data_IF_597285528266
#
_entry.id   IF_597285528266
#
_cell.length_a   1.000
_cell.length_b   1.000
_cell.length_c   1.000
_cell.angle_alpha   90.00
_cell.angle_beta   90.00
_cell.angle_gamma   90.00
#
_symmetry.space_group_name_H-M   'P 1'
#
loop_
_entity.id
_entity.type
_entity.pdbx_description
1 polymer ?
#
# COMPACT_ATOMS: atom_id res chain seq x y z
N UNK A 1 -2.05 19.31 -6.17
CA UNK A 1 -2.47 18.63 -5.58
C UNK A 1 -1.92 16.97 -5.14
N UNK A 2 -2.20 16.61 -3.91
CA UNK A 2 -1.44 15.33 -2.96
C UNK A 2 -2.62 13.96 -3.23
N UNK A 3 -2.13 13.35 -3.95
CA UNK A 3 -3.37 12.27 -4.16
C UNK A 3 -2.78 10.44 -3.36
N UNK A 4 -3.32 10.09 -2.59
CA UNK A 4 -3.27 8.91 -2.44
C UNK A 4 -4.13 7.45 -2.52
N UNK A 5 -3.94 6.14 -3.37
CA UNK A 5 -4.68 5.09 -3.81
C UNK A 5 -3.73 3.81 -3.21
N UNK A 6 -4.65 2.53 -2.81
CA UNK A 6 -4.16 1.65 -2.23
C UNK A 6 -4.19 0.62 -2.74
N UNK A 7 -3.73 -0.52 -2.92
CA UNK A 7 -4.03 -2.10 -3.12
C UNK A 7 -5.08 -1.93 -4.61
N UNK A 8 -4.18 -1.73 -5.80
CA UNK A 8 -4.89 -1.74 -7.28
C UNK A 8 -4.92 -3.45 -7.72
N UNK A 9 -4.04 -4.32 -7.28
CA UNK A 9 -3.89 -5.38 -7.80
C UNK A 9 -3.67 -5.72 -9.18
N UNK A 10 -3.41 -4.97 -10.19
CA UNK A 10 -3.40 -5.54 -11.45
C UNK A 10 -4.65 -5.19 -11.83
N UNK A 11 -5.17 -4.31 -11.52
CA UNK A 11 -6.58 -3.29 -12.39
C UNK A 11 -6.22 -2.04 -13.00
N UNK A 12 -5.66 -2.50 -14.20
CA UNK A 12 -4.81 -1.45 -14.77
C UNK A 12 -6.33 -0.25 -15.24
N UNK A 13 -7.44 -0.73 -15.94
CA UNK A 13 -8.25 -0.31 -16.20
C UNK A 13 -9.39 0.90 -15.22
N UNK A 14 -8.83 0.26 -13.89
CA UNK A 14 -10.07 1.04 -12.93
C UNK A 14 -8.48 2.36 -12.39
N UNK A 15 -7.12 1.74 -11.76
CA UNK A 15 -6.38 2.86 -11.84
C UNK A 15 -6.39 3.84 -13.17
N UNK A 16 -6.25 3.78 -14.35
CA UNK A 16 -6.65 4.66 -15.54
C UNK A 16 -7.68 5.32 -15.38
N UNK A 17 -8.82 4.56 -15.02
CA UNK A 17 -10.25 5.44 -14.86
C UNK A 17 -10.28 6.61 -13.64
N UNK A 18 -9.32 5.68 -12.59
CA UNK A 18 -9.06 6.80 -11.83
C UNK A 18 -8.30 8.34 -11.56
N UNK A 19 -7.53 7.97 -12.47
CA UNK A 19 -6.09 9.05 -13.27
C UNK A 19 -7.55 10.17 -13.75
N UNK A 20 -8.20 9.45 -14.46
CA UNK A 20 -8.96 11.18 -15.66
C UNK A 20 -10.25 11.21 -14.65
N UNK A 21 -10.53 10.62 -13.43
CA UNK A 21 -11.33 11.01 -12.73
C UNK A 21 -11.05 12.37 -11.35
N UNK A 22 -9.95 12.59 -11.41
CA UNK A 22 -9.03 12.95 -10.66
C UNK A 22 -8.42 13.92 -11.04
N UNK A 23 -8.78 14.09 -12.78
CA UNK A 23 -7.86 15.02 -13.41
C UNK A 23 -6.38 15.08 -13.69
N UNK A 24 -5.54 13.71 -13.05
CA UNK A 24 -4.04 13.48 -12.84
C UNK A 24 -3.08 14.29 -13.47
N UNK A 25 -2.32 15.29 -13.21
CA UNK A 25 -1.88 15.99 -14.36
C UNK A 25 0.20 16.30 -13.61
N UNK A 26 0.74 16.51 -14.26
CA UNK A 26 2.13 16.59 -14.03
C UNK A 26 2.39 17.72 -13.02
N UNK A 27 1.28 18.48 -12.27
CA UNK A 27 1.49 19.70 -11.17
C UNK A 27 1.42 18.58 -9.84
N UNK A 28 0.47 17.50 -10.03
CA UNK A 28 0.00 16.82 -8.90
C UNK A 28 1.06 15.77 -8.14
N UNK A 29 0.68 15.03 -7.12
CA UNK A 29 1.54 14.20 -6.94
C UNK A 29 0.79 13.19 -6.26
N UNK A 30 0.97 11.68 -6.63
CA UNK A 30 0.44 10.33 -6.22
C UNK A 30 1.57 9.57 -5.31
N UNK A 31 0.69 9.00 -4.11
CA UNK A 31 1.50 7.93 -3.90
C UNK A 31 0.65 7.00 -3.50
N UNK A 32 1.38 6.11 -4.06
CA UNK A 32 0.35 4.35 -3.92
C UNK A 32 1.15 3.71 -3.05
N UNK A 33 0.18 3.16 -2.08
CA UNK A 33 0.48 2.41 -0.24
C UNK A 33 0.56 0.76 -0.31
N UNK A 34 1.09 0.88 -1.84
CA UNK A 34 1.55 -0.66 -1.95
C UNK A 34 0.24 -1.26 -2.56
N UNK A 35 1.07 -2.98 -3.00
CA UNK A 35 -0.33 -3.89 -3.36
C UNK A 35 -0.44 -3.49 -5.27
N UNK A 36 0.32 -2.88 -6.15
CA UNK A 36 -0.36 -2.78 -6.85
C UNK A 36 -0.23 -4.31 -7.80
N UNK A 37 1.02 -4.94 -7.87
CA UNK A 37 0.31 -6.15 -8.43
C UNK A 37 -0.72 -7.17 -8.06
N UNK A 38 -0.22 -8.71 -8.24
CA UNK A 38 -0.97 -10.23 -7.99
C UNK A 38 -2.40 -9.80 -8.06
N UNK A 39 -3.12 -10.62 -8.06
CA UNK A 39 -4.81 -11.22 -8.40
C UNK A 39 -5.58 -10.38 -9.57
N UNK A 40 -4.97 -9.30 -10.11
CA UNK A 40 -5.72 -9.07 -11.69
C UNK A 40 -4.64 -9.71 -12.53
N UNK A 41 -4.90 -9.11 -13.77
CA UNK A 41 -5.15 -8.93 -15.12
C UNK A 41 -3.61 -8.66 -15.86
N UNK A 42 -3.55 -6.97 -15.17
CA UNK A 42 -2.14 -6.30 -16.01
C UNK A 42 -1.14 -6.16 -15.14
N UNK A 43 -0.78 -6.61 -14.30
CA UNK A 43 0.54 -6.65 -12.97
C UNK A 43 1.58 -5.81 -13.94
N UNK A 44 2.21 -6.64 -14.86
CA UNK A 44 3.75 -6.06 -14.92
C UNK A 44 3.34 -5.11 -15.59
N UNK A 45 2.54 -4.56 -16.70
CA UNK A 45 2.18 -3.59 -17.50
C UNK A 45 1.87 -2.30 -16.27
N UNK A 46 0.88 -2.53 -15.42
CA UNK A 46 0.66 -1.44 -14.43
C UNK A 46 1.78 -1.32 -13.67
N UNK A 47 2.70 -1.94 -13.06
CA UNK A 47 3.47 -1.80 -12.77
C UNK A 47 4.92 -1.05 -13.61
N UNK A 48 5.50 -1.14 -14.32
CA UNK A 48 5.53 -0.74 -15.36
C UNK A 48 5.37 0.65 -15.95
N UNK A 49 4.17 1.04 -15.92
CA UNK A 49 3.19 2.06 -16.38
C UNK A 49 3.47 3.02 -14.96
N UNK A 50 3.40 2.74 -13.75
CA UNK A 50 3.70 3.49 -12.86
C UNK A 50 5.02 3.86 -12.87
N UNK A 51 5.93 2.53 -12.78
CA UNK A 51 7.41 2.95 -12.40
C UNK A 51 8.04 4.28 -13.19
N UNK A 52 7.05 4.57 -14.41
CA UNK A 52 7.60 5.53 -15.42
C UNK A 52 7.07 6.97 -15.48
N UNK A 53 6.23 7.03 -14.04
CA UNK A 53 5.70 8.28 -13.86
C UNK A 53 6.39 9.41 -13.17
N UNK A 54 6.86 10.26 -13.50
CA UNK A 54 7.85 11.03 -12.44
C UNK A 54 7.12 11.57 -10.93
N UNK A 55 5.77 11.57 -10.82
CA UNK A 55 5.62 12.23 -9.72
C UNK A 55 4.54 11.31 -9.35
N UNK A 56 4.90 10.17 -9.21
CA UNK A 56 4.46 8.76 -8.15
C UNK A 56 5.58 8.32 -7.71
N UNK A 57 5.22 8.00 -6.47
CA UNK A 57 5.20 7.26 -5.47
C UNK A 57 5.17 6.02 -4.95
N UNK A 58 5.80 4.90 -5.25
CA UNK A 58 5.15 3.06 -4.95
C UNK A 58 5.58 2.98 -3.63
N UNK A 59 4.83 2.91 -2.25
CA UNK A 59 5.67 2.25 -1.53
C UNK A 59 5.10 1.00 -1.62
N UNK A 60 5.84 0.00 -0.98
CA UNK A 60 6.35 -1.41 -0.92
C UNK A 60 5.48 -2.38 -0.24
N UNK A 61 4.06 -3.26 -0.84
CA UNK A 61 3.35 -3.63 -0.37
C UNK A 61 3.61 -5.13 -0.04
N UNK A 62 3.22 -6.55 0.64
CA UNK A 62 3.71 -7.44 1.13
C UNK A 62 3.62 -8.06 -0.66
N UNK A 63 2.54 -7.71 -1.63
CA UNK A 63 2.80 -8.38 -2.82
C UNK A 63 3.77 -8.16 -3.48
N UNK A 64 4.33 -6.61 -3.85
CA UNK A 64 5.86 -6.25 -4.37
C UNK A 64 6.73 -7.38 -3.13
N UNK A 65 6.73 -7.28 -2.32
CA UNK A 65 7.84 -8.21 -1.24
C UNK A 65 7.67 -9.33 -1.97
N UNK A 66 6.62 -10.02 -1.76
CA UNK A 66 6.56 -11.36 -2.49
C UNK A 66 7.50 -11.65 -3.93
N UNK A 67 6.56 -10.57 -4.91
CA UNK A 67 7.61 -10.71 -6.27
C UNK A 67 9.24 -10.31 -6.42
N UNK A 68 9.65 -9.71 -5.17
CA UNK A 68 10.62 -9.49 -4.59
C UNK A 68 11.50 -10.63 -4.60
N UNK A 69 10.80 -11.37 -3.69
CA UNK A 69 11.44 -12.62 -3.05
C UNK A 69 11.78 -13.85 -3.78
N UNK A 70 10.61 -13.63 -5.11
CA UNK A 70 10.62 -14.45 -5.99
C UNK A 70 11.52 -14.74 -6.83
N UNK A 71 11.71 -13.45 -7.79
CA UNK A 71 12.73 -13.21 -8.54
C UNK A 71 14.38 -13.25 -7.36
N UNK A 72 14.46 -13.08 -6.31
CA UNK A 72 15.54 -13.38 -5.78
C UNK A 72 16.01 -14.83 -5.65
N UNK A 73 14.87 -15.85 -5.86
CA UNK A 73 14.64 -17.25 -5.52
C UNK A 73 14.54 -17.88 -3.97
N UNK A 74 14.38 -16.94 -3.15
CA UNK A 74 14.51 -17.09 -1.59
C UNK A 74 12.66 -17.40 -1.37
N UNK A 75 11.85 -17.63 -1.84
CA UNK A 75 10.44 -18.54 -1.83
C UNK A 75 10.05 -19.45 -3.24
N UNK A 76 9.53 -19.98 -2.96
CA UNK A 76 8.84 -20.83 -4.17
C UNK A 76 8.14 -20.57 -4.93
N UNK A 77 7.47 -21.07 -6.35
CA UNK A 77 6.43 -20.48 -6.60
C UNK A 77 4.75 -20.69 -5.99
N UNK A 78 5.24 -21.98 -5.45
CA UNK A 78 3.79 -22.62 -4.90
C UNK A 78 3.34 -21.74 -3.37
N UNK A 79 4.04 -20.68 -2.80
CA UNK A 79 4.15 -20.35 -1.76
C UNK A 79 3.45 -18.70 -2.51
N UNK A 80 3.80 -18.11 -3.31
CA UNK A 80 3.55 -16.99 -3.97
C UNK A 80 2.42 -17.10 -4.50
N UNK A 81 2.04 -18.04 -4.90
CA UNK A 81 0.50 -18.41 -5.68
C UNK A 81 -0.73 -18.70 -4.33
N UNK A 82 -0.70 -19.39 -3.86
CA UNK A 82 -1.43 -18.94 -2.60
C UNK A 82 -1.46 -17.69 -1.75
N UNK A 83 -0.63 -16.70 -1.82
CA UNK A 83 -1.36 -15.74 -1.81
C UNK A 83 -1.44 -14.88 -3.12
N UNK A 84 -2.06 -15.00 -3.98
CA UNK A 84 -2.72 -14.75 -5.40
C UNK A 84 -1.51 -14.13 -6.48
N UNK A 85 -0.35 -14.67 -6.34
CA UNK A 85 0.34 -14.14 -7.41
C UNK A 85 0.50 -14.83 -7.97
N UNK A 86 -0.07 -15.47 -8.46
CA UNK A 86 0.15 -16.81 -10.05
C UNK A 86 0.37 -15.95 -11.25
N UNK A 87 -0.98 -14.66 -11.33
CA UNK A 87 -0.67 -14.18 -12.62
C UNK A 87 0.36 -13.95 -12.79
N UNK A 88 0.91 -12.70 -11.87
CA UNK A 88 2.44 -11.70 -11.80
C UNK A 88 3.84 -13.23 -12.25
N UNK A 89 3.27 -14.13 -11.65
CA UNK A 89 4.26 -14.65 -11.69
C UNK A 89 4.51 -15.45 -13.39
N UNK A 90 3.29 -16.10 -14.03
CA UNK A 90 3.08 -16.24 -15.29
C UNK A 90 3.58 -14.87 -16.07
N UNK A 91 3.61 -13.74 -15.82
CA UNK A 91 3.97 -13.08 -16.63
C UNK A 91 5.57 -12.61 -16.85
N UNK A 92 6.03 -12.90 -15.12
CA UNK A 92 7.40 -12.66 -15.07
C UNK A 92 7.92 -13.63 -15.68
N UNK A 93 7.85 -14.95 -15.36
CA UNK A 93 8.33 -16.15 -15.89
C UNK A 93 9.00 -16.21 -17.24
N UNK A 94 8.08 -15.13 -18.35
CA UNK A 94 8.36 -14.89 -19.49
C UNK A 94 9.34 -13.78 -19.76
N UNK A 95 9.65 -13.07 -19.08
CA UNK A 95 10.28 -11.90 -19.44
C UNK A 95 12.26 -12.67 -19.72
N UNK A 96 12.79 -12.38 -20.37
CA UNK A 96 14.42 -12.49 -20.15
C UNK A 96 14.88 -11.83 -18.99
N UNK A 97 15.91 -12.76 -18.63
CA UNK A 97 16.43 -12.48 -17.35
C UNK A 97 16.72 -10.79 -17.14
N UNK A 98 17.83 -10.35 -18.12
CA UNK A 98 17.79 -8.78 -18.13
C UNK A 98 16.75 -8.16 -17.32
N UNK A 99 15.46 -8.26 -18.11
CA UNK A 99 14.37 -7.47 -17.79
C UNK A 99 13.72 -8.30 -16.08
N UNK A 100 14.12 -9.36 -15.77
CA UNK A 100 13.71 -9.78 -14.04
C UNK A 100 14.60 -9.28 -12.96
N UNK A 101 16.01 -9.18 -13.71
CA UNK A 101 16.89 -8.00 -12.75
C UNK A 101 16.90 -6.57 -12.73
N UNK A 102 16.06 -5.92 -13.87
CA UNK A 102 15.45 -4.50 -13.55
C UNK A 102 14.57 -4.46 -12.79
N UNK A 103 13.60 -5.32 -12.85
CA UNK A 103 12.36 -5.28 -12.14
C UNK A 103 12.74 -5.88 -10.75
N UNK A 104 13.60 -6.54 -10.08
CA UNK A 104 14.49 -7.13 -9.29
C UNK A 104 15.05 -5.57 -8.68
N UNK A 105 15.65 -5.14 -9.39
CA UNK A 105 16.38 -3.55 -8.73
C UNK A 105 15.62 -2.58 -8.40
N UNK A 106 14.56 -2.48 -9.24
CA UNK A 106 13.60 -1.89 -9.18
C UNK A 106 12.99 -2.19 -7.69
N UNK A 107 12.25 -3.16 -7.35
CA UNK A 107 11.55 -3.38 -5.97
C UNK A 107 12.18 -3.39 -4.76
N UNK A 108 13.83 -3.40 -4.95
CA UNK A 108 15.06 -3.45 -3.90
C UNK A 108 14.27 -2.31 -3.40
N UNK A 109 14.19 -0.97 -4.35
CA UNK A 109 14.29 0.59 -4.32
C UNK A 109 13.06 1.01 -3.34
N UNK A 110 12.21 0.59 -3.35
CA UNK A 110 10.73 0.45 -2.99
C UNK A 110 11.50 1.11 -1.38
N UNK A 111 10.37 2.42 -1.06
CA UNK A 111 10.37 2.63 0.23
C UNK A 111 9.32 2.00 0.96
N UNK A 112 8.88 1.73 2.44
CA UNK A 112 7.92 1.14 3.14
C UNK A 112 7.26 2.12 3.60
N UNK A 113 7.58 3.27 3.70
CA UNK A 113 6.81 4.33 4.17
C UNK A 113 6.78 5.76 3.91
N UNK A 114 6.40 6.98 3.46
CA UNK A 114 6.58 8.24 3.26
C UNK A 114 5.96 9.39 4.15
N UNK A 115 6.71 9.48 4.43
CA UNK A 115 6.30 11.38 4.93
C UNK A 115 6.00 12.43 4.78
N UNK A 116 4.61 13.14 4.25
CA UNK A 116 4.15 14.12 3.63
C UNK A 116 3.68 15.08 4.88
N UNK A 117 3.70 16.25 4.59
CA UNK A 117 3.71 17.46 5.16
C UNK A 117 2.50 18.44 4.06
N UNK A 118 1.06 18.20 4.88
CA UNK A 118 0.26 19.78 4.16
C UNK A 118 -0.69 19.92 4.86
N UNK A 119 -0.51 21.40 4.58
CA UNK A 119 -0.89 22.50 5.08
C UNK A 119 -0.83 22.52 7.33
N UNK A 120 0.37 22.52 7.16
CA UNK A 120 1.66 21.91 8.90
C UNK A 120 0.83 20.16 9.30
N UNK A 121 0.33 19.83 8.66
CA UNK A 121 -0.12 18.60 9.27
C UNK A 121 0.77 17.50 8.64
N UNK A 122 1.78 16.26 9.60
CA UNK A 122 2.31 15.35 9.52
C UNK A 122 1.14 13.94 8.90
N UNK A 123 1.63 13.40 8.01
CA UNK A 123 1.44 12.23 7.39
C UNK A 123 1.88 11.26 7.47
N UNK A 124 1.67 10.05 8.15
CA UNK A 124 2.46 9.09 7.58
C UNK A 124 1.73 8.12 6.93
N UNK A 125 2.73 7.79 5.58
CA UNK A 125 1.76 6.73 4.62
C UNK A 125 2.42 5.18 4.63
N UNK A 126 2.02 4.40 4.78
CA UNK A 126 2.29 3.27 4.69
C UNK A 126 1.49 1.84 4.48
N UNK A 127 1.87 0.53 3.95
CA UNK A 127 1.14 -0.14 3.35
C UNK A 127 0.27 -0.64 4.65
N UNK A 128 1.13 -1.49 5.04
CA UNK A 128 -0.04 -2.56 6.63
C UNK A 128 0.41 -1.73 7.84
N UNK A 129 1.13 -0.15 7.91
CA UNK A 129 0.65 0.48 9.05
C UNK A 129 1.56 -0.03 10.37
N UNK A 130 1.43 -0.72 11.32
CA UNK A 130 1.79 -0.40 12.45
C UNK A 130 1.89 -2.18 12.99
N UNK A 131 3.45 -2.53 13.55
CA UNK A 131 3.25 -3.89 14.38
C UNK A 131 3.55 -3.58 15.52
N UNK A 132 2.63 -4.05 16.72
CA UNK A 132 2.36 -3.87 18.33
C UNK A 132 3.36 -4.51 18.98
N UNK A 133 4.25 -5.95 18.31
CA UNK A 133 5.50 -5.76 19.21
C UNK A 133 6.69 -5.03 18.52
N UNK A 134 6.78 -4.20 18.35
CA UNK A 134 7.68 -3.41 17.91
C UNK A 134 7.53 -1.44 18.54
N UNK A 135 6.45 -1.28 19.21
CA UNK A 135 5.74 0.03 19.40
C UNK A 135 7.21 0.46 20.44
N UNK A 136 7.34 1.70 19.73
CA UNK A 136 7.89 2.78 20.69
C UNK A 136 7.47 4.04 20.97
N UNK A 137 7.03 3.92 22.38
CA UNK A 137 6.45 5.11 22.78
C UNK A 137 7.46 5.76 23.59
N UNK A 138 6.93 7.24 23.41
CA UNK A 138 8.19 8.07 23.80
C UNK A 138 7.63 8.55 25.21
N UNK A 139 8.66 8.50 26.35
CA UNK A 139 7.74 8.61 27.79
C UNK A 139 7.17 9.48 28.29
N UNK A 140 7.42 10.90 27.68
CA UNK A 140 6.84 12.36 28.35
C UNK A 140 5.51 12.58 27.77
N UNK A 141 5.03 11.56 26.32
CA UNK A 141 4.03 12.16 26.14
C UNK A 141 3.40 11.02 26.01
N UNK A 142 3.70 10.11 25.93
CA UNK A 142 2.94 8.59 25.85
C UNK A 142 2.34 8.05 24.36
N UNK A 143 2.95 9.33 23.38
CA UNK A 143 2.79 9.07 22.01
C UNK A 143 3.58 7.49 21.31
N UNK A 144 2.76 6.60 20.49
CA UNK A 144 3.70 5.95 19.68
C UNK A 144 4.21 6.87 18.70
N UNK A 145 6.03 6.85 18.92
CA UNK A 145 6.44 7.15 17.57
C UNK A 145 6.20 6.31 16.50
N UNK A 146 5.37 6.76 14.79
CA UNK A 146 4.95 5.29 14.17
C UNK A 146 6.55 5.22 13.34
N UNK A 147 7.25 6.05 12.85
CA UNK A 147 8.62 5.96 12.46
C UNK A 147 9.10 5.19 12.57
N UNK A 148 9.54 5.63 14.40
CA UNK A 148 10.75 4.36 15.13
C UNK A 148 10.25 3.18 15.12
N UNK A 149 8.73 3.00 15.27
CA UNK A 149 8.04 1.54 15.30
C UNK A 149 8.06 0.83 14.05
N UNK A 150 8.15 1.35 13.09
CA UNK A 150 8.36 0.71 11.68
C UNK A 150 9.77 0.71 11.78
N UNK A 151 10.45 1.95 11.36
CA UNK A 151 11.98 1.12 11.64
C UNK A 151 12.63 0.24 12.35
N UNK A 152 12.33 -0.39 13.59
CA UNK A 152 12.07 -1.21 14.29
C UNK A 152 11.91 -2.40 13.85
N UNK A 153 10.37 -2.92 13.30
CA UNK A 153 9.33 -3.47 12.86
C UNK A 153 10.17 -3.86 11.87
N UNK A 154 10.85 -3.61 10.86
CA UNK A 154 10.98 -3.83 9.35
C UNK A 154 12.52 -4.20 9.60
N UNK A 155 12.93 -3.47 10.52
CA UNK A 155 14.66 -4.32 10.46
C UNK A 155 14.35 -5.38 11.40
N UNK A 156 13.97 -5.99 12.25
CA UNK A 156 13.48 -7.37 12.77
C UNK A 156 13.15 -8.42 12.19
N UNK A 157 11.97 -7.84 11.34
CA UNK A 157 11.01 -8.90 10.58
C UNK A 157 10.36 -8.37 9.50
N UNK A 158 10.84 -8.02 8.18
CA UNK A 158 10.25 -7.05 7.44
C UNK A 158 8.97 -7.74 6.65
N UNK A 159 9.17 -9.21 6.55
CA UNK A 159 7.53 -10.00 6.09
C UNK A 159 6.53 -9.74 6.99
N UNK A 160 7.10 -10.21 8.48
CA UNK A 160 5.86 -10.06 9.60
C UNK A 160 5.22 -8.17 9.77
N UNK A 161 6.17 -7.10 8.94
CA UNK A 161 5.94 -5.64 9.30
C UNK A 161 4.78 -5.78 8.02
N UNK A 162 5.22 -6.05 6.40
CA UNK A 162 4.48 -6.08 5.49
C UNK A 162 3.22 -6.81 5.75
N UNK A 163 2.64 -7.75 6.66
CA UNK A 163 1.53 -8.32 6.23
C UNK A 163 1.23 -8.36 7.47
N UNK A 164 1.31 -7.12 8.46
CA UNK A 164 0.43 -7.36 9.89
C UNK A 164 -0.73 -6.58 9.51
N UNK A 165 -2.01 -6.28 9.73
CA UNK A 165 -3.11 -6.30 9.90
C UNK A 165 -3.05 -5.40 11.64
N UNK A 166 -2.31 -5.32 12.47
CA UNK A 166 -2.52 -5.10 13.89
C UNK A 166 -3.01 -3.61 14.33
N UNK A 167 -2.95 -3.06 13.13
CA UNK A 167 -3.39 -1.35 13.36
C UNK A 167 -4.83 -1.12 13.30
N UNK A 168 -5.53 -2.32 12.47
CA UNK A 168 -6.60 -2.33 12.92
C UNK A 168 -7.65 -3.27 14.01
N UNK A 169 -6.60 -3.48 15.03
CA UNK A 169 -7.39 -4.37 16.21
C UNK A 169 -6.41 -3.45 17.06
N UNK A 170 -5.67 -2.52 17.68
CA UNK A 170 -5.31 -2.15 18.47
C UNK A 170 -5.79 -1.56 19.70
N UNK A 171 -5.72 -1.38 20.41
CA UNK A 171 -6.71 -0.46 21.73
C UNK A 171 -7.18 0.83 21.20
N UNK A 172 -8.35 1.36 21.69
CA UNK A 172 -8.54 2.63 21.71
C UNK A 172 -7.62 3.78 22.21
N UNK A 173 -6.71 3.45 23.40
CA UNK A 173 -6.04 3.99 24.57
C UNK A 173 -4.88 4.09 23.52
N UNK A 174 -4.80 3.69 22.53
CA UNK A 174 -3.18 4.10 21.43
C UNK A 174 -3.60 5.10 20.85
N UNK A 175 -2.61 6.03 20.91
CA UNK A 175 -1.97 7.06 20.17
C UNK A 175 -1.12 7.21 19.39
N UNK A 176 -0.98 7.92 18.02
CA UNK A 176 0.27 7.79 17.44
C UNK A 176 0.63 9.37 17.20
N UNK A 177 2.32 9.55 17.28
CA UNK A 177 3.08 11.08 16.98
C UNK A 177 2.36 11.70 15.81
N UNK A 178 1.63 11.11 14.96
CA UNK A 178 0.92 11.82 13.74
C UNK A 178 -0.35 11.13 13.12
N UNK A 179 -0.57 11.72 11.60
CA UNK A 179 -1.87 10.92 11.21
C UNK A 179 -0.94 9.82 10.34
N UNK A 180 -2.13 8.57 10.29
CA UNK A 180 -1.63 7.43 9.26
C UNK A 180 -2.23 7.42 8.63
N UNK A 181 -1.94 7.10 7.21
CA UNK A 181 -2.83 6.56 6.18
C UNK A 181 -2.00 4.95 5.93
N UNK A 182 -3.28 3.88 5.72
CA UNK A 182 -2.92 2.55 5.69
C UNK A 182 -3.80 2.40 4.40
N UNK A 183 -3.57 0.75 3.24
CA UNK A 183 -3.95 -0.15 3.02
C UNK A 183 -4.16 -1.21 3.50
N UNK A 184 -3.87 -2.23 2.80
CA UNK A 184 -3.89 -3.58 2.69
C UNK A 184 -5.12 -4.34 3.36
N UNK A 185 -5.79 -3.95 4.30
CA UNK A 185 -6.84 -4.38 4.92
C UNK A 185 -7.86 -4.55 4.66
N UNK A 186 -8.66 -5.07 3.54
CA UNK A 186 -10.04 -4.43 2.56
C UNK A 186 -11.01 -3.34 4.02
N UNK A 187 -11.08 -2.47 4.14
CA UNK A 187 -12.18 -1.87 4.64
C UNK A 187 -13.55 -2.28 4.95
N UNK A 188 -14.09 -3.14 3.95
CA UNK A 188 -15.12 -3.60 3.98
C UNK A 188 -15.31 -5.20 4.76
N UNK A 189 -14.47 -5.43 5.08
CA UNK A 189 -14.10 -6.45 6.08
C UNK A 189 -13.59 -6.16 7.70
N UNK A 190 -13.41 -4.95 7.64
CA UNK A 190 -13.59 -4.14 9.09
C UNK A 190 -14.80 -4.83 9.73
N UNK A 191 -15.00 -5.02 11.35
CA UNK A 191 -16.27 -5.32 11.84
C UNK A 191 -17.03 -3.86 11.69
N UNK A 192 -18.26 -3.96 11.96
CA UNK A 192 -19.42 -2.38 11.65
C UNK A 192 -18.66 -2.02 10.23
N UNK A 193 -18.21 -1.89 9.58
CA UNK A 193 -18.28 -1.10 8.39
C UNK A 193 -18.65 -1.46 7.41
N UNK A 194 -18.85 -2.95 6.46
CA UNK A 194 -19.46 -3.64 5.57
C UNK A 194 -19.69 -2.57 4.67
N UNK A 195 -19.40 -1.63 4.37
CA UNK A 195 -19.17 -0.77 2.84
C UNK A 195 -17.75 -0.54 2.59
N UNK A 196 -17.64 -0.23 0.49
CA UNK A 196 -16.03 0.04 0.30
C UNK A 196 -16.44 1.49 0.38
N UNK A 197 -16.03 2.07 1.45
CA UNK A 197 -15.84 3.35 1.93
C UNK A 197 -14.48 3.97 2.65
N UNK A 198 -13.85 4.93 2.03
CA UNK A 198 -12.47 5.20 3.08
C UNK A 198 -13.15 4.99 4.30
N UNK A 199 -12.30 4.35 5.55
CA UNK A 199 -12.33 4.43 6.68
C UNK A 199 -11.43 5.62 7.47
N UNK A 200 -12.36 6.79 8.33
CA UNK A 200 -11.89 7.27 8.93
C UNK A 200 -11.96 7.42 10.48
N UNK A 201 -10.84 6.63 10.80
CA UNK A 201 -10.72 6.31 11.94
C UNK A 201 -10.34 7.07 13.02
N UNK A 202 -10.16 7.45 14.24
CA UNK A 202 -9.50 8.43 15.21
C UNK A 202 -8.37 8.58 15.11
N UNK A 203 -7.68 7.12 15.10
CA UNK A 203 -6.15 6.79 15.07
C UNK A 203 -5.31 6.53 13.56
N UNK A 204 -5.94 6.33 12.68
CA UNK A 204 -5.75 6.16 11.00
C UNK A 204 -6.55 6.22 10.09
N UNK A 205 -6.72 6.71 9.10
CA UNK A 205 -7.01 6.47 7.65
C UNK A 205 -7.12 4.80 6.77
N UNK A 206 -7.86 3.85 6.73
CA UNK A 206 -7.44 3.36 6.07
C UNK A 206 -8.37 3.38 4.63
N UNK A 207 -7.56 2.91 3.55
CA UNK A 207 -7.86 3.57 2.23
C UNK A 207 -8.22 2.22 0.90
N UNK A 208 -7.85 1.16 1.74
CA UNK A 208 -7.94 -0.32 0.75
C UNK A 208 -9.58 -0.33 0.80
N UNK A 209 -10.56 0.51 0.03
CA UNK A 209 -11.93 -0.23 -0.17
C UNK A 209 -12.15 -1.30 -1.26
N UNK A 210 -10.91 -3.03 -1.20
CA UNK A 210 -11.25 -3.61 -1.44
C UNK A 210 -11.52 -4.00 -3.06
N UNK A 211 -10.71 -3.08 -3.64
CA UNK A 211 -10.75 -3.45 -5.46
C UNK A 211 -10.65 -4.90 -5.63
N UNK A 212 -9.95 -5.43 -4.86
CA UNK A 212 -9.50 -7.17 -5.43
C UNK A 212 -10.66 -7.79 -5.40
N UNK A 213 -11.96 -7.40 -4.59
CA UNK A 213 -13.70 -8.00 -4.05
C UNK A 213 -14.49 -7.04 -4.43
N UNK A 214 -14.32 -6.78 -6.21
CA UNK A 214 -15.62 -6.11 -6.94
C UNK A 214 -16.67 -6.91 -6.93
N UNK A 215 -16.70 -8.32 -6.31
CA UNK A 215 -17.51 -8.96 -6.72
C UNK A 215 -18.55 -9.11 -5.34
N UNK A 216 -17.90 -8.34 -4.28
CA UNK A 216 -18.39 -8.19 -2.99
C UNK A 216 -18.78 -6.66 -2.60
N UNK A 217 -18.58 -6.23 -3.81
CA UNK A 217 -18.66 -4.47 -4.01
C UNK A 217 -17.94 -3.69 -3.41
N UNK A 218 -16.32 -4.02 -3.51
CA UNK A 218 -15.24 -3.31 -3.88
C UNK A 218 -14.83 -2.73 -4.24
N UNK A 219 -13.74 -1.49 -4.65
CA UNK A 219 -13.73 -0.50 -5.77
C UNK A 219 -12.64 -0.01 -5.45
N UNK A 220 -11.71 0.61 -6.41
CA UNK A 220 -10.51 1.35 -5.93
C UNK A 220 -11.26 3.21 -5.44
N UNK A 221 -10.21 3.24 -4.38
CA UNK A 221 -10.44 4.34 -3.72
C UNK A 221 -9.09 5.55 -4.28
N UNK A 222 -9.46 6.75 -4.20
CA UNK A 222 -8.22 7.33 -4.10
C UNK A 222 -8.75 8.71 -2.96
N UNK A 223 -8.16 9.11 -2.16
CA UNK A 223 -7.88 10.14 -1.07
C UNK A 223 -7.18 11.46 -1.49
N UNK A 224 -7.81 12.85 -1.61
CA UNK A 224 -7.19 13.44 -1.70
C UNK A 224 -6.53 14.54 -0.15
N UNK A 225 -5.22 14.73 -0.02
CA UNK A 225 -5.37 14.86 1.09
C UNK A 225 -5.18 16.69 1.38
N UNK A 226 -5.51 17.21 0.45
CA UNK A 226 -5.44 18.90 0.41
C UNK A 226 -6.76 19.28 0.86
N UNK A 227 -7.93 18.61 0.67
CA UNK A 227 -9.05 19.03 1.29
C UNK A 227 -9.53 17.86 2.21
N UNK A 228 -9.29 16.85 2.01
CA UNK A 228 -10.01 15.30 2.20
C UNK A 228 -11.06 14.66 0.96
N UNK A 229 -10.91 15.27 0.23
CA UNK A 229 -11.96 14.76 -1.13
C UNK A 229 -11.59 13.30 -1.51
N UNK A 230 -12.69 12.25 -1.45
CA UNK A 230 -12.74 10.80 -1.71
C UNK A 230 -13.08 10.99 -2.88
N UNK A 231 -12.09 9.88 -3.86
CA UNK A 231 -13.24 9.47 -5.51
C UNK A 231 -13.08 7.92 -4.95
N UNK A 232 -14.21 7.72 -6.05
CA UNK A 232 -13.96 6.18 -5.89
C UNK A 232 -14.51 5.69 -7.80
N UNK A 233 -13.59 4.20 -8.16
CA UNK A 233 -14.13 3.72 -9.70
C UNK A 233 -14.13 2.49 -9.31
#
# INVERSE_FOLDING_TARGET
MIYVISDIHGDYPSFYKMLLKINFSSSDSLCILGDVVDKGSDNLYLLEFIRHMENVCLIKGNHEYLFERYLQGTITASLWDTCGGSATRSEADRLPEEKKRELLAYLKTLPIYKIITVEGEQYFLTHSGYNADYAVQDPETGLVDIRKSVDQAAAADMERYLFSDDIHFIPASVRFDRKIIVGHYPVILLPDQGTARIYHGSRYTDIDTGNERRDAGGRLSCLRLDDGREFYV
#
